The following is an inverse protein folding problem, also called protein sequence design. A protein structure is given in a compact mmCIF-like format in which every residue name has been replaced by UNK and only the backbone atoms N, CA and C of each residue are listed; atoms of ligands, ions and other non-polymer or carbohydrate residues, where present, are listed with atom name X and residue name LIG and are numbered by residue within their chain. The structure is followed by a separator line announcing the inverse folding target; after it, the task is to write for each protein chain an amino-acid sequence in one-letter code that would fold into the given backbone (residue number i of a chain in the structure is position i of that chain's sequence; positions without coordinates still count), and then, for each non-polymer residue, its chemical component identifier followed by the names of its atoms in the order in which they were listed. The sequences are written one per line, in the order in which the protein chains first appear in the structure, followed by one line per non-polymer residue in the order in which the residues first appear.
data_IF_909780976765
#
_entry.id   IF_909780976765
#
_cell.length_a   1.000
_cell.length_b   1.000
_cell.length_c   1.000
_cell.angle_alpha   90.00
_cell.angle_beta   90.00
_cell.angle_gamma   90.00
#
_symmetry.space_group_name_H-M   'P 1'
#
loop_
_entity.id
_entity.type
_entity.pdbx_description
1 polymer ?
#
# COMPACT_ATOMS: atom_id res chain seq x y z
N UNK A 1 17.00 -83.49 32.12
CA UNK A 1 16.18 -83.19 31.01
C UNK A 1 15.48 -81.58 30.20
N UNK A 2 16.55 -80.53 29.11
CA UNK A 2 16.57 -81.32 28.15
C UNK A 2 15.40 -81.57 27.06
N UNK A 3 14.73 -80.70 26.70
CA UNK A 3 14.88 -80.07 25.26
C UNK A 3 14.45 -79.01 24.76
N UNK A 4 14.97 -78.19 24.27
CA UNK A 4 15.28 -78.08 23.22
C UNK A 4 14.52 -77.23 21.89
N UNK A 5 14.41 -76.52 21.53
CA UNK A 5 14.10 -75.15 20.34
C UNK A 5 12.82 -75.39 19.51
N UNK A 6 12.54 -73.69 19.54
CA UNK A 6 12.68 -73.80 17.79
C UNK A 6 12.12 -72.23 17.55
N UNK A 7 12.78 -71.75 16.48
CA UNK A 7 12.70 -70.17 16.82
C UNK A 7 11.70 -69.67 15.55
N UNK A 8 11.53 -68.48 15.73
CA UNK A 8 10.80 -67.77 14.63
C UNK A 8 10.77 -66.13 15.59
N UNK A 9 11.58 -65.59 14.03
CA UNK A 9 12.17 -63.94 14.36
C UNK A 9 11.19 -63.13 13.94
N UNK A 10 11.21 -61.75 14.95
CA UNK A 10 10.59 -61.52 14.24
C UNK A 10 11.60 -59.64 14.01
N UNK A 11 11.90 -59.57 12.40
CA UNK A 11 12.32 -58.60 11.77
C UNK A 11 11.60 -57.19 12.00
N UNK A 12 11.40 -56.16 13.16
CA UNK A 12 10.55 -55.35 12.98
C UNK A 12 11.54 -54.18 11.87
N UNK A 13 10.87 -53.86 10.91
CA UNK A 13 11.23 -53.13 9.58
C UNK A 13 11.78 -51.65 9.73
N UNK A 14 12.80 -51.13 9.56
CA UNK A 14 13.02 -50.09 9.72
C UNK A 14 12.28 -49.23 8.72
N UNK A 15 10.76 -48.16 9.43
CA UNK A 15 10.79 -47.73 8.34
C UNK A 15 11.60 -46.59 7.23
N UNK A 16 11.06 -46.70 6.49
CA UNK A 16 12.40 -45.65 5.35
C UNK A 16 12.12 -44.17 5.25
N UNK A 17 12.73 -43.09 5.79
CA UNK A 17 12.45 -41.66 6.34
C UNK A 17 12.26 -41.05 4.89
N UNK A 18 12.30 -41.28 3.85
CA UNK A 18 11.85 -41.11 2.36
C UNK A 18 10.93 -40.38 2.09
N UNK A 19 9.92 -40.28 2.59
CA UNK A 19 8.72 -39.46 1.70
C UNK A 19 8.79 -38.22 2.85
N UNK A 20 8.84 -38.25 3.30
CA UNK A 20 8.29 -36.50 4.35
C UNK A 20 9.36 -35.28 3.43
N UNK A 21 10.13 -35.44 2.46
CA UNK A 21 10.03 -34.57 1.53
C UNK A 21 9.30 -34.04 0.95
N UNK A 22 8.05 -34.27 0.39
CA UNK A 22 7.42 -34.19 -0.83
C UNK A 22 6.22 -33.35 -0.37
N UNK A 23 5.84 -33.06 1.21
CA UNK A 23 4.78 -32.91 1.51
C UNK A 23 4.54 -31.26 1.75
N UNK A 24 5.46 -30.48 2.41
CA UNK A 24 5.96 -29.58 2.66
C UNK A 24 5.67 -28.11 1.74
N UNK A 25 5.91 -28.62 0.12
CA UNK A 25 5.81 -27.28 -0.63
C UNK A 25 4.54 -27.38 -1.45
N UNK A 26 3.57 -28.07 -0.73
CA UNK A 26 2.09 -27.54 -1.65
C UNK A 26 0.83 -26.75 -1.14
N UNK A 27 1.27 -25.92 0.15
CA UNK A 27 0.45 -25.08 0.37
C UNK A 27 0.72 -23.46 0.87
N UNK A 28 1.64 -23.02 -0.02
CA UNK A 28 1.39 -21.61 -0.04
C UNK A 28 0.44 -21.45 -1.18
N UNK A 29 -0.03 -20.07 -0.51
CA UNK A 29 -1.74 -19.59 -1.23
C UNK A 29 -0.89 -18.75 -2.86
N UNK A 30 -1.48 -18.65 -3.70
CA UNK A 30 -0.65 -18.45 -4.89
C UNK A 30 -1.41 -16.96 -5.02
N UNK A 31 -0.64 -15.99 -4.90
CA UNK A 31 -0.74 -14.91 -4.88
C UNK A 31 -1.79 -14.21 -6.17
N UNK A 32 -2.80 -13.99 -5.70
CA UNK A 32 -3.80 -13.90 -6.03
C UNK A 32 -3.80 -12.07 -6.32
N UNK A 33 -3.97 -11.43 -7.91
CA UNK A 33 -4.01 -9.76 -7.87
C UNK A 33 -5.21 -9.34 -7.00
N UNK A 34 -4.22 -8.31 -6.34
CA UNK A 34 -5.61 -7.30 -5.60
C UNK A 34 -6.44 -6.94 -6.08
N UNK A 35 -7.47 -6.39 -5.99
CA UNK A 35 -8.42 -5.34 -6.41
C UNK A 35 -7.60 -3.82 -6.63
N UNK A 36 -8.16 -3.09 -7.76
CA UNK A 36 -7.59 -2.24 -8.34
C UNK A 36 -8.17 -1.14 -7.11
N UNK A 37 -7.31 -0.05 -6.76
CA UNK A 37 -7.86 1.03 -5.92
C UNK A 37 -8.44 1.90 -6.81
N UNK A 38 -9.08 2.69 -6.41
CA UNK A 38 -9.91 3.93 -6.59
C UNK A 38 -8.92 5.19 -6.61
N UNK A 39 -8.91 5.75 -7.64
CA UNK A 39 -7.95 6.82 -7.91
C UNK A 39 -8.47 8.51 -7.13
N UNK A 40 -9.61 8.66 -6.49
CA UNK A 40 -10.51 9.34 -5.64
C UNK A 40 -9.44 10.01 -4.25
N UNK A 41 -9.33 11.46 -4.41
CA UNK A 41 -8.52 11.44 -3.52
C UNK A 41 -9.53 12.58 -2.69
N UNK A 42 -9.36 12.28 -1.18
CA UNK A 42 -10.26 13.77 -0.81
C UNK A 42 -9.34 13.93 0.88
N UNK A 43 -8.85 15.67 0.68
CA UNK A 43 -7.89 15.74 1.88
C UNK A 43 -8.72 15.46 3.50
N UNK A 44 -7.76 15.07 4.07
CA UNK A 44 -8.17 14.63 5.76
C UNK A 44 -8.15 15.97 6.29
N UNK A 45 -8.66 16.44 7.43
CA UNK A 45 -9.42 17.42 7.88
C UNK A 45 -7.58 17.85 8.60
N UNK A 46 -7.05 16.83 9.37
CA UNK A 46 -6.12 16.88 10.02
C UNK A 46 -4.81 17.04 9.30
N UNK A 47 -4.84 16.90 7.63
CA UNK A 47 -3.62 17.04 7.11
C UNK A 47 -2.58 18.17 7.22
N UNK A 48 -2.73 18.99 7.77
CA UNK A 48 -1.80 19.99 7.91
C UNK A 48 -0.54 19.08 9.61
N UNK A 49 -1.62 18.86 10.37
CA UNK A 49 -1.20 18.00 11.73
C UNK A 49 -0.02 16.74 11.43
N UNK A 50 -0.91 16.06 10.47
CA UNK A 50 -0.39 14.95 9.69
C UNK A 50 1.07 15.06 8.93
N UNK A 51 1.20 15.94 8.15
CA UNK A 51 2.47 16.14 7.61
C UNK A 51 3.23 17.01 8.15
N UNK A 52 3.21 18.12 9.46
CA UNK A 52 3.94 18.56 10.11
C UNK A 52 4.58 17.34 10.84
N UNK A 53 3.98 16.38 11.55
CA UNK A 53 4.17 15.34 12.35
C UNK A 53 5.33 14.24 11.37
N UNK A 54 5.50 13.49 10.53
CA UNK A 54 6.01 13.48 9.07
C UNK A 54 7.09 14.14 8.80
N UNK A 55 7.10 15.25 8.37
CA UNK A 55 8.20 15.90 8.58
C UNK A 55 9.22 16.36 9.11
N UNK A 56 8.45 16.55 10.75
CA UNK A 56 9.57 16.38 12.00
C UNK A 56 10.26 15.00 12.15
N UNK A 57 9.45 14.43 11.89
CA UNK A 57 10.04 12.76 12.41
C UNK A 57 11.28 12.36 11.09
N UNK A 58 11.15 13.04 9.85
CA UNK A 58 11.90 12.42 8.89
C UNK A 58 12.75 13.42 8.44
N UNK A 59 13.14 14.49 8.68
CA UNK A 59 13.78 15.78 8.36
C UNK A 59 14.74 16.11 10.08
N UNK A 60 14.14 15.54 11.12
CA UNK A 60 14.86 15.90 12.48
C UNK A 60 14.82 17.29 12.78
N UNK A 61 15.73 17.38 13.91
CA UNK A 61 15.96 18.74 14.60
C UNK A 61 16.73 19.83 13.44
N UNK A 62 17.03 19.18 12.35
CA UNK A 62 17.08 21.05 11.51
C UNK A 62 15.93 21.26 10.86
N UNK A 63 15.08 21.31 11.05
CA UNK A 63 13.84 22.31 11.80
C UNK A 63 14.20 22.84 12.22
N UNK A 64 14.70 24.36 12.40
CA UNK A 64 14.61 25.08 12.90
C UNK A 64 13.75 26.42 12.46
N UNK A 65 12.59 26.86 12.69
CA UNK A 65 11.41 27.40 12.44
C UNK A 65 9.76 26.63 11.60
N UNK A 66 9.67 27.73 10.80
CA UNK A 66 8.33 26.78 9.45
C UNK A 66 8.51 25.58 9.14
N UNK A 67 7.76 24.78 9.71
CA UNK A 67 8.03 23.29 8.99
C UNK A 67 8.10 23.45 7.45
N UNK A 68 7.03 23.54 6.97
CA UNK A 68 6.34 24.24 5.10
C UNK A 68 7.61 24.88 4.55
N UNK A 69 8.80 25.54 5.01
CA UNK A 69 9.59 26.07 4.51
C UNK A 69 10.91 24.81 4.32
N UNK A 70 10.84 23.97 5.14
CA UNK A 70 11.65 22.46 5.11
C UNK A 70 12.48 22.20 3.85
N UNK A 71 13.28 22.57 3.40
CA UNK A 71 13.66 22.18 2.11
C UNK A 71 14.23 20.69 2.38
N UNK A 72 13.55 19.81 1.16
CA UNK A 72 13.32 18.18 0.35
C UNK A 72 14.79 17.78 -0.28
N UNK A 73 15.78 18.88 0.22
CA UNK A 73 16.89 18.65 -1.10
C UNK A 73 17.77 17.11 -0.80
N UNK A 74 17.34 16.39 0.27
CA UNK A 74 18.03 14.94 0.52
C UNK A 74 17.28 13.61 -0.19
N UNK A 75 17.66 13.31 -1.46
CA UNK A 75 16.57 12.41 -2.42
C UNK A 75 16.73 11.81 -1.38
N UNK A 76 17.03 10.79 -0.66
CA UNK A 76 17.18 9.72 0.43
C UNK A 76 15.67 10.13 1.24
N UNK A 77 15.61 11.16 1.88
CA UNK A 77 14.89 12.12 2.72
C UNK A 77 13.09 11.96 2.33
N UNK A 78 13.36 12.50 1.25
CA UNK A 78 12.24 13.24 0.25
C UNK A 78 11.69 11.44 -0.16
N UNK A 79 12.14 10.78 -0.62
CA UNK A 79 11.64 9.26 -0.91
C UNK A 79 11.28 8.66 0.06
N UNK A 80 11.88 9.01 1.47
CA UNK A 80 11.22 8.48 2.88
C UNK A 80 9.88 8.96 2.86
N UNK A 81 9.90 10.44 3.17
CA UNK A 81 8.59 11.06 3.27
C UNK A 81 7.38 10.80 2.33
N UNK A 82 7.99 11.04 1.31
CA UNK A 82 6.88 10.60 -0.12
C UNK A 82 6.41 9.39 -0.05
N UNK A 83 6.97 7.93 0.56
CA UNK A 83 6.64 6.83 0.38
C UNK A 83 5.36 6.46 1.54
N UNK A 84 5.75 7.49 2.93
CA UNK A 84 5.16 7.24 4.20
C UNK A 84 4.13 8.12 4.07
N UNK A 85 3.52 9.35 3.33
CA UNK A 85 2.39 9.88 2.93
C UNK A 85 1.78 9.35 1.91
N UNK A 86 1.93 8.34 0.89
CA UNK A 86 1.83 7.23 0.29
C UNK A 86 0.82 6.45 0.50
N UNK A 87 1.46 5.52 1.26
CA UNK A 87 0.77 4.54 2.23
C UNK A 87 -0.21 4.88 2.86
N UNK A 88 -0.11 6.32 3.75
CA UNK A 88 -0.65 6.84 4.77
C UNK A 88 -2.29 7.51 4.24
N UNK A 89 -2.71 8.32 3.31
CA UNK A 89 -3.27 9.10 2.51
C UNK A 89 -3.79 8.25 1.47
N UNK A 90 -3.29 6.83 1.18
CA UNK A 90 -3.40 6.26 -0.37
C UNK A 90 -3.23 7.19 -1.42
N UNK A 91 -2.59 7.87 -1.65
CA UNK A 91 -2.18 9.14 -2.79
C UNK A 91 -0.71 9.71 -3.09
N UNK A 92 -0.46 8.89 -4.31
CA UNK A 92 1.10 8.86 -4.48
C UNK A 92 1.62 10.06 -5.54
N UNK A 93 2.28 10.85 -5.18
CA UNK A 93 2.90 12.00 -6.28
C UNK A 93 3.51 11.33 -7.47
N UNK A 94 2.77 11.99 -8.55
CA UNK A 94 3.03 11.56 -9.83
C UNK A 94 4.45 11.61 -10.38
N UNK A 95 5.20 11.05 -11.33
CA UNK A 95 6.64 11.36 -11.48
C UNK A 95 6.57 12.37 -12.09
N UNK A 96 5.82 13.40 -13.01
CA UNK A 96 6.02 14.97 -13.59
C UNK A 96 6.29 15.36 -12.37
N UNK A 97 5.28 15.31 -11.13
CA UNK A 97 5.12 16.55 -9.97
C UNK A 97 6.44 16.48 -8.89
N UNK A 98 7.05 14.94 -9.11
CA UNK A 98 8.02 15.16 -8.09
C UNK A 98 9.07 16.05 -7.70
N UNK A 99 9.32 16.77 -9.41
CA UNK A 99 10.59 17.73 -9.34
C UNK A 99 10.30 18.98 -9.05
N UNK A 100 8.61 19.49 -8.84
CA UNK A 100 8.58 20.45 -7.82
C UNK A 100 7.95 20.50 -6.89
N UNK A 101 8.35 19.06 -6.44
CA UNK A 101 8.25 18.82 -4.54
C UNK A 101 9.21 19.49 -4.01
N UNK A 102 9.81 20.61 -4.07
CA UNK A 102 11.30 20.80 -3.36
C UNK A 102 11.34 21.64 -1.92
N UNK A 103 9.69 21.47 -1.51
CA UNK A 103 9.79 22.10 0.02
C UNK A 103 8.69 21.38 0.51
N UNK A 104 8.27 21.40 2.03
CA UNK A 104 7.33 20.74 2.63
C UNK A 104 6.24 21.02 2.01
N UNK A 105 5.95 23.01 2.14
CA UNK A 105 4.98 23.16 1.31
C UNK A 105 4.42 22.79 -0.06
N UNK A 106 5.24 22.95 -0.49
CA UNK A 106 4.59 22.33 -1.93
C UNK A 106 3.85 21.36 -1.66
N UNK A 107 4.36 20.01 -1.14
CA UNK A 107 3.34 18.93 -0.43
C UNK A 107 1.98 18.96 -0.09
N UNK A 108 2.08 20.34 1.02
CA UNK A 108 0.79 20.21 1.43
C UNK A 108 0.15 21.14 0.60
N UNK A 109 0.65 21.67 -0.69
CA UNK A 109 -0.72 22.41 -1.47
C UNK A 109 -0.99 21.14 -2.45
N UNK A 110 0.43 20.67 -2.68
CA UNK A 110 -0.53 18.88 -3.36
C UNK A 110 -1.78 18.69 -2.82
N UNK A 111 -1.36 17.86 -1.59
CA UNK A 111 -2.17 17.03 -1.12
C UNK A 111 -3.01 18.00 -0.35
N UNK A 112 -3.26 18.96 -0.38
CA UNK A 112 -4.62 19.81 -0.08
C UNK A 112 -5.68 19.60 -1.06
N UNK A 113 -5.38 19.80 -2.64
CA UNK A 113 -6.39 19.18 -3.69
C UNK A 113 -6.46 18.04 -3.58
N UNK A 114 -7.80 18.29 -3.85
CA UNK A 114 -8.92 17.20 -4.06
C UNK A 114 -8.78 16.31 -5.51
N UNK A 115 -8.78 15.43 -5.55
CA UNK A 115 -8.79 14.26 -7.08
C UNK A 115 -10.24 13.19 -6.54
N UNK A 116 -10.80 13.96 -8.27
CA UNK A 116 -11.94 13.22 -8.44
C UNK A 116 -11.86 12.02 -9.25
N UNK A 117 -12.48 10.61 -9.45
CA UNK A 117 -12.39 9.82 -10.26
C UNK A 117 -13.40 9.46 -10.94
N UNK A 118 -14.07 9.92 -10.86
CA UNK A 118 -15.91 10.34 -11.55
C UNK A 118 -15.54 10.46 -13.10
N UNK A 119 -16.29 9.50 -13.89
CA UNK A 119 -16.08 9.76 -15.36
C UNK A 119 -17.13 11.13 -15.52
N UNK A 120 -17.69 12.28 -16.91
CA UNK A 120 -17.93 13.81 -16.99
C UNK A 120 -19.50 13.06 -16.92
N UNK A 121 -19.97 12.06 -17.56
CA UNK A 121 -21.14 11.00 -17.87
C UNK A 121 -21.79 10.96 -15.94
N UNK A 122 -20.95 10.49 -14.89
CA UNK A 122 -21.27 10.24 -13.34
C UNK A 122 -21.22 11.79 -12.63
N UNK A 123 -20.38 12.92 -13.56
CA UNK A 123 -20.47 14.26 -12.29
C UNK A 123 -21.61 14.67 -13.02
N UNK A 124 -22.50 14.32 -13.84
CA UNK A 124 -23.48 15.25 -14.71
C UNK A 124 -24.71 14.08 -14.47
N UNK A 125 -24.84 12.85 -14.14
CA UNK A 125 -26.07 12.57 -13.61
C UNK A 125 -26.05 12.21 -11.97
N UNK A 126 -24.78 12.84 -11.82
CA UNK A 126 -25.30 13.13 -10.25
C UNK A 126 -25.10 14.79 -9.83
N UNK A 127 -25.29 15.68 -11.11
CA UNK A 127 -25.89 16.88 -10.92
C UNK A 127 -27.61 17.27 -10.44
N UNK A 128 -27.94 17.98 -10.18
CA UNK A 128 -29.53 18.28 -10.33
C UNK A 128 -29.85 18.73 -11.95
N UNK A 129 -30.63 17.76 -12.46
CA UNK A 129 -30.77 17.84 -13.95
C UNK A 129 -32.11 18.89 -14.02
N UNK A 130 -32.25 19.34 -15.03
CA UNK A 130 -33.64 20.06 -15.71
C UNK A 130 -34.24 18.73 -15.90
N UNK A 131 -35.82 18.83 -15.26
CA UNK A 131 -37.31 18.09 -15.15
C UNK A 131 -37.25 17.11 -17.01
N UNK A 132 -37.06 18.16 -17.61
CA UNK A 132 -36.97 18.15 -19.50
C UNK A 132 -35.75 17.74 -19.85
N UNK A 133 -34.92 17.23 -18.92
CA UNK A 133 -33.42 16.72 -19.43
C UNK A 133 -33.06 14.96 -19.05
N UNK A 134 -33.06 14.10 -19.90
CA UNK A 134 -32.66 12.71 -19.78
C UNK A 134 -31.60 12.14 -20.57
N UNK A 135 -30.50 11.33 -19.57
CA UNK A 135 -29.56 11.01 -20.96
C UNK A 135 -29.18 10.06 -20.15
N UNK A 136 -28.95 8.94 -21.27
CA UNK A 136 -28.93 7.55 -21.38
C UNK A 136 -27.71 7.08 -21.72
N UNK A 137 -26.62 6.87 -20.81
CA UNK A 137 -25.11 6.33 -21.30
C UNK A 137 -25.29 4.84 -22.46
N UNK A 138 -25.13 5.02 -22.89
CA UNK A 138 -24.88 3.52 -24.54
C UNK A 138 -23.13 3.52 -24.69
N UNK A 139 -22.89 1.86 -24.41
CA UNK A 139 -21.69 1.62 -24.55
C UNK A 139 -21.46 0.95 -25.75
#
# INVERSE_FOLDING_TARGET
EAEEQKAAGAAAQAIPEDQQQQQEERGQPVPLCPPPRSRSYRPPQDLQSRLESHVREVLGPSLTGDWRQAALGDKRLKHRLLGRLAVELGHAVPNSRLHLMRQAGDLLEFYSAPVKDETKFDELAAAELPPNLRIVWKQ
#
